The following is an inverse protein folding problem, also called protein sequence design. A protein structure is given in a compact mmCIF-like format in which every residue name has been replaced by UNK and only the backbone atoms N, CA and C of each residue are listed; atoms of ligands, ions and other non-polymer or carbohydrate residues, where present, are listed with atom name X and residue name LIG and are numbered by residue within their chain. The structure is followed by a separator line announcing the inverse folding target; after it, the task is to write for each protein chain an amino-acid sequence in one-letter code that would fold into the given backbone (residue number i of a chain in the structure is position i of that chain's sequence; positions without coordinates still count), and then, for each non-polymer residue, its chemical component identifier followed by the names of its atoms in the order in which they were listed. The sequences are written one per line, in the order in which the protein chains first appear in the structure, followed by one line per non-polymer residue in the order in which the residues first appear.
data_IF_769526249385
#
_entry.id   IF_769526249385
#
_cell.length_a   1.000
_cell.length_b   1.000
_cell.length_c   1.000
_cell.angle_alpha   90.00
_cell.angle_beta   90.00
_cell.angle_gamma   90.00
#
_symmetry.space_group_name_H-M   'P 1'
#
loop_
_entity.id
_entity.type
_entity.pdbx_description
1 polymer ?
#
# COMPACT_ATOMS: atom_id res chain seq x y z
N UNK A 1 -12.74 7.87 -6.27
CA UNK A 1 -11.93 7.17 -5.44
C UNK A 1 -10.61 7.86 -6.37
N UNK A 2 -10.81 8.61 -7.70
CA UNK A 2 -9.35 9.14 -8.87
C UNK A 2 -9.12 7.77 -9.53
N UNK A 3 -9.56 6.83 -9.40
CA UNK A 3 -8.97 5.80 -10.18
C UNK A 3 -10.38 4.83 -10.69
N UNK A 4 -10.03 3.81 -11.61
CA UNK A 4 -10.78 2.88 -11.83
C UNK A 4 -10.24 1.54 -11.28
N UNK A 5 -10.10 0.66 -10.72
CA UNK A 5 -10.25 -0.66 -9.98
C UNK A 5 -11.39 -1.86 -10.69
N UNK A 6 -11.44 -1.82 -12.36
CA UNK A 6 -12.73 -3.07 -12.23
C UNK A 6 -12.72 -4.12 -12.34
N UNK A 7 -11.50 -4.75 -12.03
CA UNK A 7 -11.36 -6.15 -10.88
C UNK A 7 -11.49 -6.80 -9.70
N UNK A 8 -11.67 -5.42 -9.44
CA UNK A 8 -12.70 -5.02 -7.81
C UNK A 8 -14.12 -4.69 -7.06
N UNK A 9 -14.49 -4.67 -8.43
CA UNK A 9 -16.00 -4.09 -8.17
C UNK A 9 -16.74 -5.09 -7.50
N UNK A 10 -17.53 -4.26 -6.75
CA UNK A 10 -18.48 -5.15 -5.53
C UNK A 10 -17.77 -5.81 -4.32
N UNK A 11 -16.33 -5.36 -4.37
CA UNK A 11 -15.59 -5.89 -3.48
C UNK A 11 -15.86 -5.10 -2.19
N UNK A 12 -15.45 -5.65 -0.82
CA UNK A 12 -15.34 -4.68 0.46
C UNK A 12 -13.74 -5.36 0.80
N UNK A 13 -13.41 -3.42 1.68
CA UNK A 13 -11.92 -3.20 2.22
C UNK A 13 -12.52 -2.73 3.28
N UNK A 14 -11.79 -3.17 4.16
CA UNK A 14 -11.06 -2.87 5.10
C UNK A 14 -9.71 -1.64 5.36
N UNK A 15 -10.04 -0.23 5.38
CA UNK A 15 -8.93 0.56 5.21
C UNK A 15 -9.08 1.98 6.26
N UNK A 16 -8.03 1.87 6.69
CA UNK A 16 -7.38 3.01 7.76
C UNK A 16 -8.19 4.83 7.40
N UNK A 17 -8.46 5.40 8.17
CA UNK A 17 -9.22 6.92 7.97
C UNK A 17 -8.06 7.46 7.67
N UNK A 18 -8.62 8.73 6.92
CA UNK A 18 -7.22 9.75 7.17
C UNK A 18 -6.78 10.56 8.38
N UNK A 19 -5.57 10.53 8.56
CA UNK A 19 -5.05 10.98 10.12
C UNK A 19 -5.53 10.11 11.20
N UNK A 20 -5.43 9.12 10.87
CA UNK A 20 -6.05 8.18 11.65
C UNK A 20 -4.47 6.92 12.20
N UNK A 21 -4.38 6.68 13.34
CA UNK A 21 -3.24 5.93 13.80
C UNK A 21 -3.25 4.74 14.08
N UNK A 22 -2.65 3.68 13.73
CA UNK A 22 -2.68 1.93 13.72
C UNK A 22 -3.32 1.89 15.29
N UNK A 23 -1.90 2.53 16.51
CA UNK A 23 -1.74 2.55 17.76
C UNK A 23 -3.22 2.76 18.86
N UNK A 24 -4.28 3.49 17.71
CA UNK A 24 -5.60 3.56 18.57
C UNK A 24 -6.66 2.50 18.18
N UNK A 25 -6.50 1.84 17.23
CA UNK A 25 -7.11 0.98 16.49
C UNK A 25 -7.97 0.05 17.36
N UNK A 26 -6.94 -0.33 18.22
CA UNK A 26 -7.68 -1.21 19.94
C UNK A 26 -8.26 -0.09 20.72
N UNK A 27 -8.52 0.58 20.68
CA UNK A 27 -8.91 1.84 21.52
C UNK A 27 -10.04 2.10 21.39
N UNK A 28 -10.78 2.79 19.82
CA UNK A 28 -11.51 3.32 19.23
C UNK A 28 -11.79 2.49 17.62
N UNK A 29 -11.96 0.98 17.36
CA UNK A 29 -11.59 0.64 15.73
C UNK A 29 -12.85 1.66 15.14
N UNK A 30 -13.97 1.73 15.46
CA UNK A 30 -14.63 2.36 14.55
C UNK A 30 -14.50 4.18 14.13
N UNK A 31 -13.48 4.38 14.92
CA UNK A 31 -13.21 5.88 14.27
C UNK A 31 -11.61 6.27 13.83
N UNK A 32 -11.15 4.99 13.97
CA UNK A 32 -10.07 4.48 13.13
C UNK A 32 -9.98 3.81 11.95
N UNK A 33 -11.06 2.78 11.44
CA UNK A 33 -11.36 2.44 9.98
C UNK A 33 -12.81 2.50 9.80
N UNK A 34 -12.86 2.03 8.37
CA UNK A 34 -14.28 2.10 7.79
C UNK A 34 -14.07 0.60 7.03
N UNK A 35 -14.68 0.08 6.64
CA UNK A 35 -15.11 -1.29 5.75
C UNK A 35 -16.14 0.07 4.79
N UNK A 36 -15.63 -0.10 3.18
CA UNK A 36 -15.63 0.23 2.09
C UNK A 36 -16.35 -0.86 1.11
N UNK A 37 -17.21 -0.62 0.87
CA UNK A 37 -17.81 -1.11 -0.81
C UNK A 37 -17.38 -0.56 -1.74
N UNK A 38 -16.81 -1.31 -2.86
CA UNK A 38 -17.04 -0.50 -4.42
C UNK A 38 -18.08 -0.51 -5.16
N UNK A 39 -18.11 0.18 -5.84
CA UNK A 39 -19.60 -0.04 -6.92
C UNK A 39 -19.17 -0.88 -7.99
N UNK A 40 -19.89 -1.17 -9.04
CA UNK A 40 -20.22 -2.00 -10.07
C UNK A 40 -19.11 -1.94 -11.08
N UNK A 41 -18.70 -1.01 -11.10
CA UNK A 41 -17.52 -0.36 -12.24
C UNK A 41 -15.79 -0.29 -11.15
N UNK A 42 -16.12 -0.29 -10.02
CA UNK A 42 -15.00 0.03 -9.32
C UNK A 42 -14.36 1.44 -9.40
N UNK A 43 -15.11 2.79 -9.60
CA UNK A 43 -14.82 3.99 -9.81
C UNK A 43 -15.10 4.54 -8.13
N UNK A 44 -16.48 4.71 -8.16
CA UNK A 44 -16.79 4.62 -6.30
C UNK A 44 -16.51 4.14 -5.41
N UNK A 45 -16.63 4.38 -3.89
CA UNK A 45 -17.18 3.73 -3.05
C UNK A 45 -18.00 4.59 -2.15
N UNK A 46 -19.14 3.47 -1.62
CA UNK A 46 -19.57 3.73 0.13
C UNK A 46 -18.95 3.30 0.90
N UNK A 47 -19.54 3.86 2.56
CA UNK A 47 -19.03 3.81 3.59
C UNK A 47 -20.14 2.53 4.02
N UNK A 48 -19.80 1.88 4.41
CA UNK A 48 -20.63 0.65 4.83
C UNK A 48 -20.54 0.63 6.37
N UNK A 49 -19.61 0.83 7.03
CA UNK A 49 -19.13 0.53 8.26
C UNK A 49 -17.80 1.84 8.94
N UNK A 50 -17.82 2.26 10.16
CA UNK A 50 -16.82 3.05 10.59
C UNK A 50 -16.97 4.31 10.39
N UNK A 51 -15.40 5.12 10.70
CA UNK A 51 -15.51 6.28 10.96
C UNK A 51 -16.69 7.57 10.88
N UNK A 52 -17.46 6.78 12.30
CA UNK A 52 -18.81 7.75 12.60
C UNK A 52 -18.75 8.82 13.33
N UNK A 53 -17.08 9.38 13.45
CA UNK A 53 -17.22 10.69 13.57
C UNK A 53 -16.85 11.90 13.18
N UNK A 54 -17.23 11.45 11.46
CA UNK A 54 -16.95 11.85 9.65
C UNK A 54 -15.55 11.46 9.72
N UNK A 55 -15.14 11.75 8.52
CA UNK A 55 -14.08 11.21 8.38
C UNK A 55 -14.25 10.76 6.69
N UNK A 56 -12.94 10.63 6.00
CA UNK A 56 -13.00 9.84 5.15
C UNK A 56 -11.51 8.96 4.84
N UNK A 57 -11.81 7.69 4.18
CA UNK A 57 -10.30 7.02 3.71
C UNK A 57 -9.34 7.98 4.24
N UNK A 58 -8.53 6.65 3.65
CA UNK A 58 -6.56 7.71 3.36
C UNK A 58 -6.71 8.24 2.39
N UNK A 59 -5.81 8.84 2.22
CA UNK A 59 -5.55 9.66 1.35
C UNK A 59 -4.24 8.98 0.47
N UNK A 60 -4.25 8.01 0.17
CA UNK A 60 -3.90 7.14 -0.51
C UNK A 60 -4.21 5.65 -1.15
N UNK A 61 -5.83 6.15 -1.10
CA UNK A 61 -6.61 5.11 -1.33
C UNK A 61 -6.88 4.43 -2.85
N UNK A 62 -6.27 5.50 -3.69
CA UNK A 62 -6.36 4.83 -5.23
C UNK A 62 -4.94 4.61 -5.25
N UNK A 63 -3.76 4.64 -4.38
CA UNK A 63 -2.54 3.31 -4.47
C UNK A 63 -2.70 2.08 -3.79
N UNK A 64 -3.78 2.14 -2.43
CA UNK A 64 -4.24 1.09 -2.09
C UNK A 64 -5.22 -0.04 -3.09
N UNK A 65 -6.20 0.17 -3.51
CA UNK A 65 -6.64 0.08 -4.12
C UNK A 65 -5.74 -0.51 -6.12
N UNK A 66 -5.43 0.17 -6.27
CA UNK A 66 -4.90 -0.52 -7.42
C UNK A 66 -3.90 -1.72 -7.04
N UNK A 67 -3.08 -1.59 -5.84
CA UNK A 67 -2.26 -2.21 -5.65
C UNK A 67 -2.82 -3.84 -5.25
N UNK A 68 -4.23 -3.25 -4.60
CA UNK A 68 -5.39 -4.84 -4.19
C UNK A 68 -5.55 -6.08 -5.73
N UNK A 69 -5.85 -4.91 -6.85
CA UNK A 69 -6.33 -5.15 -7.84
C UNK A 69 -4.84 -5.98 -8.96
N UNK A 70 -4.21 -5.57 -8.85
CA UNK A 70 -2.47 -6.00 -9.40
C UNK A 70 -2.16 -7.21 -8.36
N UNK A 71 -1.99 -7.37 -7.19
CA UNK A 71 -2.15 -8.14 -6.22
C UNK A 71 -2.99 -9.37 -6.41
N UNK A 72 -4.36 -9.02 -6.61
CA UNK A 72 -4.86 -9.98 -6.89
C UNK A 72 -5.03 -10.88 -7.88
N UNK A 73 -4.29 -10.26 -9.24
CA UNK A 73 -4.33 -10.71 -10.64
C UNK A 73 -2.89 -11.36 -10.39
N UNK A 74 -1.83 -11.45 -9.98
CA UNK A 74 -0.12 -11.61 -9.88
C UNK A 74 -0.47 -12.81 -9.02
N UNK A 75 -0.80 -12.94 -7.88
CA UNK A 75 -1.12 -13.97 -7.04
C UNK A 75 -2.22 -14.85 -6.84
N UNK A 76 -3.30 -14.69 -7.91
CA UNK A 76 -4.29 -15.54 -7.84
C UNK A 76 -5.31 -15.19 -6.44
N UNK A 77 -5.43 -13.96 -6.08
CA UNK A 77 -6.17 -13.74 -5.15
C UNK A 77 -5.41 -14.32 -3.37
N UNK A 78 -4.12 -14.55 -3.74
CA UNK A 78 -3.71 -14.92 -2.50
C UNK A 78 -3.42 -13.87 -1.21
N UNK A 79 -2.66 -12.61 -2.11
CA UNK A 79 -2.46 -11.08 -1.53
C UNK A 79 -3.65 -10.18 -0.65
N UNK A 80 -3.75 -10.41 0.24
CA UNK A 80 -5.40 -9.84 0.81
C UNK A 80 -4.79 -8.32 1.43
N UNK A 81 -3.28 -8.37 1.99
CA UNK A 81 -3.37 -6.91 2.57
C UNK A 81 -2.59 -6.19 1.96
N UNK A 82 -2.77 -4.91 1.82
CA UNK A 82 -1.90 -3.88 1.16
C UNK A 82 -1.26 -3.06 2.56
N UNK A 83 0.11 -2.69 3.07
CA UNK A 83 0.43 -1.71 3.85
C UNK A 83 0.84 -1.00 3.42
N UNK A 84 0.51 0.44 4.30
CA UNK A 84 1.34 1.78 4.15
C UNK A 84 2.06 2.10 5.19
N UNK A 85 3.28 1.92 5.06
CA UNK A 85 3.83 3.10 6.21
C UNK A 85 5.03 3.99 6.15
N UNK A 86 5.69 4.72 7.13
CA UNK A 86 6.29 5.89 6.85
C UNK A 86 7.69 5.41 7.86
N UNK A 87 8.63 4.23 7.68
CA UNK A 87 9.66 4.03 8.45
C UNK A 87 10.98 4.96 8.13
N UNK A 88 11.76 5.41 9.11
CA UNK A 88 12.29 6.57 9.31
C UNK A 88 13.89 6.49 8.42
N UNK A 89 14.35 5.45 8.80
CA UNK A 89 15.51 4.75 8.01
C UNK A 89 15.20 4.13 6.57
N UNK A 90 14.38 3.56 6.01
CA UNK A 90 13.87 3.40 4.92
C UNK A 90 13.76 4.95 3.98
N UNK A 91 12.91 5.81 4.72
CA UNK A 91 12.85 7.23 4.14
C UNK A 91 14.61 7.87 4.30
N UNK A 92 15.30 7.59 5.27
CA UNK A 92 16.15 8.31 5.02
C UNK A 92 17.40 7.74 4.06
N UNK A 93 17.04 6.40 3.57
CA UNK A 93 18.05 5.87 2.79
C UNK A 93 17.81 6.78 1.37
N UNK A 94 16.52 6.95 1.17
CA UNK A 94 16.14 6.88 0.08
C UNK A 94 16.89 8.98 -0.25
N UNK A 95 17.77 9.54 0.75
CA UNK A 95 18.06 10.74 0.53
C UNK A 95 19.96 10.42 0.63
N UNK A 96 20.22 9.02 -0.06
CA UNK A 96 21.75 9.24 0.34
C UNK A 96 22.05 7.70 -1.11
N UNK A 97 21.01 6.74 -1.38
CA UNK A 97 21.02 5.88 -2.09
C UNK A 97 20.41 6.25 -3.53
N UNK A 98 21.52 6.06 -4.49
CA UNK A 98 20.42 5.80 -5.50
C UNK A 98 19.16 5.21 -6.13
N UNK A 99 18.33 6.07 -6.46
CA UNK A 99 16.61 5.79 -6.19
C UNK A 99 16.67 4.51 -7.87
N UNK A 100 16.81 3.81 -7.57
CA UNK A 100 17.03 2.40 -8.11
C UNK A 100 16.89 0.74 -7.72
N UNK A 101 15.63 0.43 -8.50
CA UNK A 101 15.53 -1.01 -7.71
C UNK A 101 16.43 -1.73 -6.80
N UNK A 102 17.57 -1.76 -7.88
CA UNK A 102 18.85 -2.47 -7.89
C UNK A 102 19.50 -1.76 -6.70
N UNK A 103 19.86 -0.62 -6.76
CA UNK A 103 20.54 -0.20 -5.31
C UNK A 103 19.78 -0.41 -4.02
N UNK A 104 18.60 -0.53 -3.95
CA UNK A 104 17.52 -0.44 -2.73
C UNK A 104 17.60 -1.91 -1.90
N UNK A 105 17.43 -2.62 -3.30
CA UNK A 105 17.46 -4.51 -2.97
C UNK A 105 18.74 -4.88 -2.73
N UNK A 106 19.60 -4.56 -3.18
CA UNK A 106 20.63 -4.93 -2.95
C UNK A 106 21.51 -4.52 -1.44
N UNK A 107 21.44 -2.58 -1.19
CA UNK A 107 21.63 -2.93 0.13
C UNK A 107 20.75 -3.37 1.64
N UNK A 108 19.25 -3.52 1.34
CA UNK A 108 18.65 -4.00 2.10
C UNK A 108 18.76 -5.49 2.24
N UNK A 109 19.24 -6.20 1.56
CA UNK A 109 19.58 -7.62 1.70
C UNK A 109 21.34 -7.65 2.08
N UNK A 110 21.99 -6.71 2.18
CA UNK A 110 23.40 -6.32 2.47
C UNK A 110 23.11 -6.35 4.22
N UNK A 111 22.38 -5.26 4.50
CA UNK A 111 21.78 -5.02 5.67
C UNK A 111 21.33 -5.89 6.77
N UNK A 112 20.82 -7.31 5.74
CA UNK A 112 20.01 -8.20 6.90
C UNK A 112 20.10 -9.39 6.28
N UNK A 113 20.54 -10.69 6.61
CA UNK A 113 20.61 -11.78 5.98
C UNK A 113 18.92 -12.60 5.51
N UNK A 114 18.39 -12.31 6.65
CA UNK A 114 16.70 -12.27 6.28
C UNK A 114 16.45 -11.93 4.97
N UNK A 115 16.63 -10.41 4.86
CA UNK A 115 15.86 -9.83 3.74
C UNK A 115 15.46 -10.49 2.34
N UNK A 116 16.82 -11.37 1.85
CA UNK A 116 16.86 -12.35 0.63
C UNK A 116 15.68 -13.36 0.54
N UNK A 117 15.11 -13.15 2.19
CA UNK A 117 13.95 -15.32 2.15
C UNK A 117 12.85 -14.60 2.18
N UNK A 118 12.79 -12.96 3.07
CA UNK A 118 11.09 -12.66 3.15
C UNK A 118 11.05 -12.19 1.94
N UNK A 119 11.75 -11.69 0.74
CA UNK A 119 11.49 -10.27 -0.65
C UNK A 119 12.49 -10.84 -1.19
N UNK A 120 12.78 -12.28 -1.81
CA UNK A 120 14.14 -13.02 -2.32
C UNK A 120 13.75 -12.37 -3.93
N UNK A 121 12.39 -11.43 -4.66
CA UNK A 121 12.07 -10.83 -5.67
C UNK A 121 12.54 -9.35 -5.96
N UNK A 122 13.18 -8.95 -4.72
CA UNK A 122 13.98 -7.63 -4.44
C UNK A 122 13.19 -6.59 -4.38
N UNK A 123 13.02 -5.44 -4.48
CA UNK A 123 12.19 -4.30 -3.88
C UNK A 123 12.07 -3.40 -4.79
N UNK A 124 11.07 -2.50 -5.22
CA UNK A 124 10.63 -1.66 -6.19
C UNK A 124 10.80 -0.38 -5.78
N UNK A 125 11.51 0.45 -6.23
CA UNK A 125 11.51 2.16 -6.23
C UNK A 125 10.95 3.06 -7.14
N UNK A 126 9.62 3.96 -6.20
CA UNK A 126 9.25 4.73 -6.87
C UNK A 126 9.64 6.06 -6.91
N UNK A 127 10.19 6.60 -7.94
CA UNK A 127 11.19 8.33 -7.78
C UNK A 127 10.45 9.45 -7.04
N UNK A 128 10.56 10.72 -6.74
CA UNK A 128 9.37 11.18 -5.96
C UNK A 128 8.23 11.82 -6.91
N UNK A 129 7.16 11.65 -6.28
CA UNK A 129 6.33 12.09 -7.05
C UNK A 129 5.15 12.72 -5.82
N UNK A 130 4.06 13.11 -6.10
CA UNK A 130 3.02 13.37 -5.28
C UNK A 130 2.23 12.44 -4.93
N UNK A 131 2.37 12.14 -3.37
CA UNK A 131 1.43 11.28 -2.69
C UNK A 131 -0.21 11.45 -3.22
N UNK A 132 -1.03 10.65 -2.77
CA UNK A 132 -2.67 11.10 -3.08
C UNK A 132 -2.83 10.78 -4.53
N UNK A 133 -1.98 10.98 -5.09
CA UNK A 133 -2.66 11.32 -6.90
C UNK A 133 -2.46 10.08 -7.49
N UNK A 134 -2.87 9.94 -8.57
CA UNK A 134 -3.04 8.41 -9.58
C UNK A 134 -1.56 8.11 -10.04
N UNK A 135 -1.09 9.46 -10.36
CA UNK A 135 0.49 8.99 -11.49
C UNK A 135 1.50 7.96 -10.17
N UNK A 136 1.41 8.34 -8.83
CA UNK A 136 2.25 7.69 -7.89
C UNK A 136 1.60 6.27 -7.75
N UNK A 137 0.18 6.16 -8.04
CA UNK A 137 -0.50 4.51 -7.58
C UNK A 137 -0.47 3.86 -8.77
N UNK A 138 -0.25 4.20 -9.88
CA UNK A 138 -0.05 3.80 -11.15
C UNK A 138 1.36 3.13 -10.87
N UNK A 139 2.41 4.15 -10.86
CA UNK A 139 4.19 4.11 -10.52
C UNK A 139 3.93 2.70 -9.55
N UNK A 140 3.25 2.84 -8.58
CA UNK A 140 3.43 1.65 -7.91
C UNK A 140 2.86 0.36 -8.09
N UNK A 141 1.79 0.57 -8.58
CA UNK A 141 1.11 -0.94 -9.33
C UNK A 141 1.71 -1.58 -10.24
N UNK A 142 2.59 -0.63 -11.30
CA UNK A 142 3.18 -1.42 -12.18
C UNK A 142 4.29 -2.22 -11.10
N UNK A 143 5.32 -1.80 -10.51
CA UNK A 143 6.04 -2.74 -9.52
C UNK A 143 5.54 -3.53 -8.46
N UNK A 144 4.39 -3.50 -8.21
CA UNK A 144 3.56 -4.40 -7.50
C UNK A 144 3.55 -5.65 -8.20
N UNK A 145 3.47 -5.94 -9.63
CA UNK A 145 3.32 -6.44 -10.87
C UNK A 145 4.59 -7.70 -10.52
N UNK A 146 5.71 -6.72 -10.08
CA UNK A 146 7.42 -7.91 -9.85
C UNK A 146 7.56 -7.74 -8.23
N UNK A 147 7.01 -6.82 -7.22
CA UNK A 147 7.71 -7.03 -6.15
C UNK A 147 6.24 -6.68 -5.48
N UNK A 148 7.02 -7.44 -3.95
CA UNK A 148 6.02 -7.52 -2.89
C UNK A 148 6.02 -6.21 -1.89
N UNK A 149 7.36 -5.20 -2.28
CA UNK A 149 7.73 -4.17 -1.47
C UNK A 149 8.09 -3.24 -2.51
N UNK A 150 7.53 -1.96 -2.36
CA UNK A 150 7.58 -1.19 -3.05
C UNK A 150 7.59 0.15 -2.43
N UNK A 151 9.12 0.87 -2.51
CA UNK A 151 9.41 2.17 -1.51
C UNK A 151 9.00 3.40 -2.36
N UNK A 152 8.63 4.42 -2.04
CA UNK A 152 8.44 6.01 -2.68
C UNK A 152 9.51 6.75 -1.67
N UNK A 153 10.33 7.50 -2.97
CA UNK A 153 11.37 8.33 -2.58
C UNK A 153 10.46 9.46 -1.89
N UNK A 154 11.46 9.54 -0.29
CA UNK A 154 10.89 10.24 0.64
C UNK A 154 9.85 10.51 1.19
N UNK A 155 9.13 9.44 1.26
CA UNK A 155 7.71 9.37 1.94
C UNK A 155 7.24 8.19 2.73
N UNK A 156 8.08 7.23 1.87
CA UNK A 156 7.55 5.39 2.98
C UNK A 156 7.56 4.40 2.22
N UNK A 157 6.86 3.17 2.43
CA UNK A 157 6.77 2.15 1.57
C UNK A 157 5.14 1.35 1.42
N UNK A 158 5.54 0.63 0.18
CA UNK A 158 3.92 0.42 0.00
C UNK A 158 4.37 -1.52 0.18
N UNK A 159 3.74 -2.50 1.32
CA UNK A 159 3.85 -3.87 0.81
C UNK A 159 2.51 -4.48 0.77
N UNK A 160 2.93 -6.02 0.43
CA UNK A 160 1.88 -6.87 0.36
C UNK A 160 2.24 -8.25 0.58
N UNK A 161 1.33 -8.55 1.10
CA UNK A 161 1.48 -10.23 1.83
C UNK A 161 -0.20 -10.49 1.95
N UNK A 162 -0.41 -12.30 2.22
CA UNK A 162 -1.36 -13.07 2.29
C UNK A 162 -2.05 -12.43 3.47
N UNK A 163 -1.33 -11.89 4.32
CA UNK A 163 -1.83 -11.80 6.03
C UNK A 163 -1.15 -10.80 6.49
N UNK A 164 -1.49 -9.94 8.03
CA UNK A 164 -0.78 -8.99 8.78
C UNK A 164 1.04 -9.34 9.15
N UNK A 165 0.92 -11.15 9.35
CA UNK A 165 2.53 -11.36 9.78
C UNK A 165 3.60 -11.51 8.33
N UNK A 166 2.73 -11.76 7.14
CA UNK A 166 3.62 -11.74 6.17
C UNK A 166 4.18 -10.40 5.78
N UNK A 167 2.93 -9.15 5.75
CA UNK A 167 3.00 -7.78 5.24
C UNK A 167 3.99 -7.53 6.12
#
# INVERSE_FOLDING_TARGET
IGTSVPGLSGEYFLVTGSGKYFRNVMIKPEDSFCIIELDGKGENYRICWGLINGGRPTSELPSHLMNHEVKKSVTCGKHRVIYHCHPANTIALTFVLPLTDEAFTRELWEMATECPVVFPEGIGVVPWRVPGGRDIAVATSELMKKYNVAIWAHHGIFCSGADFDET
#
